data_IF_718205607035
#
_entry.id   IF_718205607035
#
_cell.length_a   1.000
_cell.length_b   1.000
_cell.length_c   1.000
_cell.angle_alpha   90.00
_cell.angle_beta   90.00
_cell.angle_gamma   90.00
#
_symmetry.space_group_name_H-M   'P 1'
#
loop_
_entity.id
_entity.type
_entity.pdbx_description
1 polymer ?
#
# COMPACT_ATOMS: atom_id res chain seq x y z
N UNK A 1 32.58 -20.15 -11.43
CA UNK A 1 32.85 -18.36 -10.58
C UNK A 1 31.99 -18.13 -9.37
N UNK A 2 32.72 -18.38 -8.09
CA UNK A 2 31.43 -18.25 -7.29
C UNK A 2 31.48 -16.48 -7.21
N UNK A 3 29.50 -16.33 -7.42
CA UNK A 3 29.04 -14.57 -7.64
C UNK A 3 29.83 -14.21 -6.35
N UNK A 4 30.06 -12.45 -6.72
CA UNK A 4 30.63 -11.79 -5.69
C UNK A 4 29.22 -11.54 -4.94
N UNK A 5 29.01 -12.24 -3.77
CA UNK A 5 27.65 -12.04 -2.98
C UNK A 5 27.78 -10.63 -2.70
N UNK A 6 26.76 -9.61 -2.40
CA UNK A 6 26.69 -8.56 -2.39
C UNK A 6 26.13 -8.26 -0.96
N UNK A 7 26.87 -7.35 -0.11
CA UNK A 7 25.30 -7.46 0.98
C UNK A 7 25.79 -5.62 1.37
N UNK A 8 24.14 -5.34 1.83
CA UNK A 8 24.16 -4.12 2.09
C UNK A 8 24.56 -3.79 3.59
N UNK A 9 24.95 -2.21 3.93
CA UNK A 9 25.13 -1.77 4.90
C UNK A 9 23.97 -1.91 6.16
N UNK A 10 23.74 -2.94 6.92
CA UNK A 10 22.43 -3.01 7.39
C UNK A 10 22.39 -1.90 8.93
N UNK A 11 23.90 -1.40 9.39
CA UNK A 11 23.86 0.05 10.71
C UNK A 11 23.11 0.79 9.76
N UNK A 12 23.68 1.39 8.56
CA UNK A 12 23.29 2.42 7.38
C UNK A 12 21.89 2.87 7.33
N UNK A 13 21.45 1.22 6.89
CA UNK A 13 19.90 1.28 6.58
C UNK A 13 19.05 1.54 8.30
N UNK A 14 19.78 0.56 9.06
CA UNK A 14 18.70 1.01 10.64
C UNK A 14 18.96 2.64 11.03
N UNK A 15 20.21 3.41 11.01
CA UNK A 15 19.91 5.02 10.89
C UNK A 15 18.78 5.38 10.23
N UNK A 16 19.14 5.30 8.84
CA UNK A 16 18.06 6.32 7.81
C UNK A 16 16.55 5.95 8.40
N UNK A 17 16.15 4.23 9.15
CA UNK A 17 14.91 4.05 9.19
C UNK A 17 14.61 5.05 10.63
N UNK A 18 16.00 4.64 11.78
CA UNK A 18 15.38 5.80 13.06
C UNK A 18 15.13 7.06 13.05
N UNK A 19 16.27 7.88 11.96
CA UNK A 19 15.98 9.57 11.31
C UNK A 19 14.38 9.22 10.81
N UNK A 20 14.07 8.72 10.04
CA UNK A 20 12.88 8.81 9.32
C UNK A 20 11.68 8.60 10.06
N UNK A 21 11.75 7.85 11.20
CA UNK A 21 11.28 7.79 12.70
C UNK A 21 11.14 9.02 13.63
N UNK A 22 11.87 9.48 13.23
CA UNK A 22 11.68 11.37 13.73
C UNK A 22 10.85 12.10 13.39
N UNK A 23 10.21 12.14 12.09
CA UNK A 23 9.08 12.69 11.21
C UNK A 23 7.61 12.25 11.03
N UNK A 24 6.85 13.26 11.94
CA UNK A 24 5.64 12.59 11.85
C UNK A 24 5.43 11.98 12.89
N UNK A 25 5.63 11.54 14.59
CA UNK A 25 5.85 11.34 15.51
C UNK A 25 4.66 11.60 15.91
N UNK A 26 3.73 10.54 16.10
CA UNK A 26 2.20 9.53 16.90
C UNK A 26 2.95 9.34 18.08
N UNK A 27 1.77 9.70 19.35
CA UNK A 27 1.56 8.88 20.57
C UNK A 27 3.91 8.36 20.74
N UNK A 28 3.68 7.62 21.76
CA UNK A 28 5.21 7.28 21.69
C UNK A 28 6.16 6.59 20.85
N UNK A 29 5.29 5.22 19.73
CA UNK A 29 6.39 5.19 19.37
C UNK A 29 5.55 5.05 18.06
N UNK A 30 4.45 5.55 17.40
CA UNK A 30 4.09 5.29 15.75
C UNK A 30 4.26 6.67 15.20
N UNK A 31 3.50 6.17 14.23
CA UNK A 31 4.10 7.82 12.92
C UNK A 31 2.46 8.19 12.66
N UNK A 32 2.33 9.44 12.34
CA UNK A 32 0.98 10.23 11.30
C UNK A 32 1.75 10.86 10.41
N UNK A 33 2.33 10.47 9.26
CA UNK A 33 2.70 11.24 8.32
C UNK A 33 1.86 11.28 7.20
N UNK A 34 0.45 11.59 7.33
CA UNK A 34 -0.27 11.48 5.77
C UNK A 34 -0.05 11.99 4.75
N UNK A 35 -0.42 11.66 3.44
CA UNK A 35 0.39 11.79 2.59
C UNK A 35 -0.25 13.49 1.72
N UNK A 36 1.08 13.92 1.80
CA UNK A 36 0.64 15.33 1.37
C UNK A 36 0.60 16.49 2.27
N UNK A 37 0.77 15.78 3.56
CA UNK A 37 1.32 16.78 4.26
C UNK A 37 1.87 17.43 4.94
N UNK A 38 2.56 18.43 6.28
CA UNK A 38 3.63 19.00 5.87
C UNK A 38 4.85 17.91 6.56
N UNK A 39 4.22 16.52 7.18
CA UNK A 39 5.37 15.86 7.53
C UNK A 39 5.96 14.70 6.79
N UNK A 40 4.88 14.66 5.87
CA UNK A 40 5.59 13.72 4.48
C UNK A 40 6.23 14.91 3.80
N UNK A 41 5.84 16.27 3.59
CA UNK A 41 7.04 17.18 3.15
C UNK A 41 8.33 16.99 3.70
N UNK A 42 8.56 16.74 4.73
CA UNK A 42 9.72 17.19 5.38
C UNK A 42 10.45 15.51 5.17
N UNK A 43 9.95 14.15 5.26
CA UNK A 43 10.46 12.92 4.99
C UNK A 43 10.54 12.97 3.31
N UNK A 44 9.81 13.66 2.36
CA UNK A 44 10.17 13.66 0.95
C UNK A 44 11.29 14.53 0.58
N UNK A 45 11.32 15.84 1.25
CA UNK A 45 12.54 16.80 1.33
C UNK A 45 14.04 15.71 1.86
N UNK A 46 13.76 15.02 2.85
CA UNK A 46 14.81 13.95 3.15
C UNK A 46 15.28 13.17 2.87
N UNK A 47 14.21 12.26 1.89
CA UNK A 47 14.59 11.36 1.08
C UNK A 47 15.22 11.72 -0.37
N UNK A 48 14.91 13.06 -0.82
CA UNK A 48 15.34 13.85 -2.25
C UNK A 48 16.76 14.42 -1.63
N UNK A 49 16.90 14.73 -0.10
CA UNK A 49 18.31 15.06 -0.24
C UNK A 49 19.22 13.99 -0.11
N UNK A 50 18.98 12.68 0.86
CA UNK A 50 19.76 11.28 0.65
C UNK A 50 20.19 10.91 -1.22
N UNK A 51 19.29 10.79 -1.61
CA UNK A 51 19.02 10.25 -2.93
C UNK A 51 20.18 11.16 -3.86
N UNK A 52 20.25 12.18 -3.50
CA UNK A 52 21.01 13.22 -4.39
C UNK A 52 22.37 12.86 -3.64
N UNK A 53 22.82 13.00 -2.53
CA UNK A 53 23.68 12.40 -1.91
C UNK A 53 24.52 11.17 -2.03
N UNK A 54 24.05 10.90 -2.68
CA UNK A 54 23.75 8.98 -3.12
C UNK A 54 23.96 9.34 -4.58
N UNK A 55 24.02 10.45 -5.59
CA UNK A 55 24.72 11.07 -6.78
C UNK A 55 23.53 10.05 -7.43
N UNK A 56 22.48 10.27 -7.34
CA UNK A 56 21.15 10.30 -8.06
C UNK A 56 20.66 11.19 -8.63
N UNK A 57 20.34 11.58 -9.82
CA UNK A 57 19.21 12.66 -10.76
C UNK A 57 17.71 12.26 -9.70
N UNK A 58 17.20 13.57 -9.93
CA UNK A 58 15.68 13.22 -9.15
C UNK A 58 15.08 13.92 -9.81
N UNK A 59 13.94 13.19 -10.20
CA UNK A 59 12.70 13.89 -10.54
C UNK A 59 11.31 13.73 -10.06
N UNK A 60 10.19 14.60 -10.07
CA UNK A 60 9.65 14.09 -9.22
C UNK A 60 7.98 14.85 -10.58
N UNK A 61 7.09 13.96 -10.90
CA UNK A 61 5.88 14.18 -11.67
C UNK A 61 4.83 15.15 -11.42
N UNK A 62 3.64 15.38 -12.08
CA UNK A 62 2.70 15.77 -11.65
C UNK A 62 1.89 15.71 -10.24
N UNK A 63 1.80 14.03 -10.08
CA UNK A 63 1.24 14.16 -8.92
C UNK A 63 1.97 13.93 -7.55
N UNK A 64 3.39 14.40 -7.31
CA UNK A 64 4.67 14.69 -6.33
C UNK A 64 4.96 12.85 -6.30
N UNK A 65 4.70 11.98 -7.64
CA UNK A 65 5.79 10.79 -7.20
C UNK A 65 7.11 11.23 -7.69
N UNK A 66 7.98 10.88 -6.42
CA UNK A 66 9.81 10.61 -6.64
C UNK A 66 10.45 9.26 -7.38
N UNK A 67 10.89 10.18 -8.04
CA UNK A 67 12.07 9.07 -9.14
C UNK A 67 13.61 9.22 -8.75
N UNK A 68 14.55 8.70 -8.15
CA UNK A 68 15.66 8.64 -7.94
C UNK A 68 16.33 7.83 -8.59
N UNK A 69 16.94 7.91 -9.54
CA UNK A 69 17.63 7.70 -10.46
C UNK A 69 19.22 7.60 -10.20
N UNK A 70 20.00 6.32 -10.13
CA UNK A 70 21.51 5.67 -10.42
C UNK A 70 21.43 5.83 -11.86
N UNK A 71 22.46 6.27 -12.47
CA UNK A 71 23.01 5.86 -14.05
C UNK A 71 23.41 4.40 -14.05
N UNK A 72 23.32 3.91 -15.12
CA UNK A 72 23.53 2.60 -15.48
C UNK A 72 24.89 2.91 -16.41
N UNK A 73 25.65 2.15 -17.53
CA UNK A 73 26.64 2.76 -18.59
C UNK A 73 25.60 2.55 -19.83
N UNK A 74 24.59 2.16 -19.70
CA UNK A 74 24.24 2.35 -20.77
C UNK A 74 22.44 3.11 -20.93
N UNK A 75 22.67 4.47 -20.97
CA UNK A 75 21.72 5.35 -20.43
C UNK A 75 20.69 5.07 -21.12
N UNK A 76 20.23 4.32 -22.13
CA UNK A 76 19.09 4.18 -23.34
C UNK A 76 18.14 3.34 -22.56
N UNK A 77 18.95 2.27 -22.12
CA UNK A 77 18.09 0.99 -21.21
C UNK A 77 16.83 1.49 -20.34
N UNK A 78 15.86 1.15 -20.00
CA UNK A 78 14.90 1.04 -19.46
C UNK A 78 15.63 0.86 -17.57
N UNK A 79 15.64 1.57 -16.58
CA UNK A 79 16.18 0.77 -15.38
C UNK A 79 15.43 -0.13 -14.69
N UNK A 80 16.14 -0.63 -13.86
CA UNK A 80 15.40 -1.81 -13.09
C UNK A 80 15.16 -0.72 -11.97
N UNK A 81 13.81 -0.38 -11.19
CA UNK A 81 12.91 0.21 -10.49
C UNK A 81 12.65 -0.66 -9.32
N UNK A 82 13.04 -0.30 -8.50
CA UNK A 82 12.54 -0.59 -6.48
C UNK A 82 11.69 0.66 -5.93
N UNK A 83 10.50 0.32 -5.35
CA UNK A 83 10.10 1.83 -4.72
C UNK A 83 8.51 0.90 -3.19
N UNK A 84 8.20 1.75 -3.15
CA UNK A 84 6.96 1.74 -1.67
C UNK A 84 6.75 3.37 -1.83
N UNK A 85 6.43 3.48 -0.19
CA UNK A 85 5.39 4.65 0.12
C UNK A 85 6.39 5.61 0.86
N UNK A 86 6.38 6.79 1.16
CA UNK A 86 6.09 7.42 2.85
C UNK A 86 5.12 7.53 3.60
N UNK A 87 4.15 8.18 2.83
CA UNK A 87 3.47 8.22 3.67
C UNK A 87 2.89 7.23 4.85
N UNK A 88 1.79 7.24 5.84
CA UNK A 88 1.34 6.22 6.79
C UNK A 88 0.12 6.01 6.95
N UNK A 89 -0.73 5.21 7.69
CA UNK A 89 -2.02 5.43 8.26
C UNK A 89 -1.68 6.32 9.14
N UNK A 90 -3.22 6.70 9.36
CA UNK A 90 -3.55 7.63 10.93
C UNK A 90 -2.63 7.31 11.96
N UNK A 91 -2.80 6.26 12.76
CA UNK A 91 -2.07 5.40 13.85
C UNK A 91 -1.05 4.40 12.99
N UNK A 92 -0.01 4.78 12.31
CA UNK A 92 0.59 4.12 11.56
C UNK A 92 1.80 3.91 12.20
N UNK A 93 2.68 2.60 12.19
CA UNK A 93 3.70 2.16 12.29
C UNK A 93 5.04 3.21 11.77
N UNK A 94 6.25 2.59 12.37
CA UNK A 94 7.64 3.05 11.30
C UNK A 94 8.50 2.88 10.21
N UNK A 95 7.56 1.27 9.66
CA UNK A 95 8.46 0.28 8.70
C UNK A 95 7.45 0.02 7.63
N UNK A 96 6.36 0.29 7.74
CA UNK A 96 5.39 0.24 6.24
C UNK A 96 5.78 1.04 5.18
N UNK A 97 5.92 0.88 3.94
CA UNK A 97 6.17 1.35 2.96
C UNK A 97 7.57 1.66 3.08
N UNK A 98 7.87 2.86 3.85
CA UNK A 98 9.58 3.40 4.08
C UNK A 98 10.69 2.28 3.47
N UNK A 99 10.77 1.10 4.70
CA UNK A 99 11.10 0.65 4.46
C UNK A 99 11.84 -0.40 3.08
N UNK A 100 10.70 -0.12 2.11
CA UNK A 100 11.37 -0.45 0.65
C UNK A 100 11.61 0.53 0.32
N UNK A 101 11.44 1.57 0.07
CA UNK A 101 12.21 2.88 -0.43
C UNK A 101 13.83 3.03 -0.07
N UNK A 102 14.01 3.14 1.13
CA UNK A 102 15.13 2.91 2.55
C UNK A 102 16.15 1.96 1.53
N UNK A 103 15.71 0.49 1.81
CA UNK A 103 16.53 -0.40 1.18
C UNK A 103 16.49 -0.28 -0.08
N UNK A 104 15.31 0.49 -1.38
CA UNK A 104 16.19 0.88 -2.54
C UNK A 104 17.41 1.67 -2.71
N UNK A 105 16.91 3.27 -1.50
CA UNK A 105 18.17 4.02 -1.77
C UNK A 105 19.57 2.83 -0.90
N UNK A 106 19.36 2.41 -0.22
CA UNK A 106 20.62 0.99 0.17
C UNK A 106 21.72 0.23 -0.66
N UNK A 107 20.12 -0.41 -1.14
CA UNK A 107 20.77 -0.78 -3.09
C UNK A 107 22.03 0.39 -3.78
N UNK A 108 21.56 0.79 -3.55
CA UNK A 108 22.32 2.51 -4.88
C UNK A 108 23.26 3.01 -3.59
N UNK A 109 23.85 3.05 -2.44
CA UNK A 109 24.37 3.25 -1.39
C UNK A 109 25.89 2.08 -1.82
N UNK A 110 25.31 0.96 -1.64
CA UNK A 110 26.02 0.09 -1.38
C UNK A 110 26.81 -0.39 -2.79
N UNK A 111 26.15 -0.28 -4.08
CA UNK A 111 26.95 0.09 -5.66
C UNK A 111 28.01 0.88 -5.37
N UNK A 112 27.83 1.95 -4.38
CA UNK A 112 28.48 3.56 -4.75
C UNK A 112 29.60 2.69 -3.78
N UNK A 113 29.63 2.55 -2.45
CA UNK A 113 30.80 1.79 -1.55
C UNK A 113 31.86 0.92 -2.40
N UNK A 114 31.18 -0.10 -3.28
CA UNK A 114 31.90 -1.15 -4.09
C UNK A 114 32.25 -0.43 -5.57
N UNK A 115 31.81 0.83 -5.95
CA UNK A 115 32.40 1.05 -6.93
C UNK A 115 31.74 0.64 -8.28
N UNK A 116 30.75 -0.44 -8.02
CA UNK A 116 29.93 -1.11 -9.07
C UNK A 116 29.30 -0.19 -10.45
N UNK A 117 29.40 -0.32 -11.66
CA UNK A 117 28.57 0.14 -12.23
C UNK A 117 27.47 -1.22 -13.07
N UNK A 118 26.32 -0.80 -12.76
CA UNK A 118 25.36 -1.70 -13.98
C UNK A 118 25.11 -1.44 -15.00
N UNK A 119 24.90 -2.24 -16.26
CA UNK A 119 25.16 -2.09 -17.34
C UNK A 119 23.17 -0.89 -17.60
N UNK A 120 22.20 -1.20 -16.69
CA UNK A 120 21.07 -0.32 -16.67
C UNK A 120 20.89 0.52 -15.42
N UNK A 121 20.61 1.94 -15.57
CA UNK A 121 20.31 2.25 -14.33
C UNK A 121 19.64 1.68 -12.96
N UNK A 122 19.82 1.94 -11.50
CA UNK A 122 18.61 1.74 -10.83
C UNK A 122 17.72 2.71 -10.44
N UNK A 123 16.63 2.76 -10.28
CA UNK A 123 15.63 3.95 -10.20
C UNK A 123 14.70 3.41 -8.69
N UNK A 124 14.97 4.10 -7.13
CA UNK A 124 14.03 4.29 -6.40
C UNK A 124 12.97 5.18 -6.45
N UNK A 125 12.10 4.55 -6.93
CA UNK A 125 10.61 5.57 -6.91
C UNK A 125 9.97 5.28 -5.05
N UNK A 126 9.59 6.48 -4.80
CA UNK A 126 8.56 7.10 -4.09
C UNK A 126 7.00 7.28 -4.54
N UNK A 127 5.89 6.58 -4.36
CA UNK A 127 4.78 6.78 -5.27
C UNK A 127 3.93 7.55 -3.54
N UNK A 128 3.06 8.66 -4.11
CA UNK A 128 1.96 9.46 -3.62
C UNK A 128 0.90 8.47 -2.95
N UNK A 129 0.23 9.06 -1.92
CA UNK A 129 -0.86 8.53 -1.12
C UNK A 129 -0.51 6.91 -1.52
N UNK A 130 -0.24 5.55 -0.99
CA UNK A 130 -0.08 4.64 -1.39
C UNK A 130 -1.26 3.71 -0.30
N UNK A 131 -1.16 4.56 1.30
CA UNK A 131 -1.98 4.21 2.43
C UNK A 131 -3.91 4.70 2.03
N UNK A 132 -3.83 5.70 1.45
CA UNK A 132 -5.17 6.39 1.11
C UNK A 132 -6.09 6.41 2.29
N UNK A 133 -4.86 7.05 3.57
CA UNK A 133 -5.56 7.10 5.01
C UNK A 133 -5.60 8.61 4.80
N UNK A 134 -5.10 10.05 3.72
CA UNK A 134 -5.89 11.20 3.57
C UNK A 134 -6.93 11.11 2.44
N UNK A 135 -6.13 10.61 1.41
CA UNK A 135 -7.31 10.36 -0.03
C UNK A 135 -7.34 9.13 -0.24
N UNK A 136 -8.73 8.93 -0.75
CA UNK A 136 -9.11 7.35 -0.92
C UNK A 136 -9.44 7.71 -2.85
N UNK A 137 -8.88 6.82 -3.34
CA UNK A 137 -8.81 5.32 -3.13
C UNK A 137 -7.62 5.56 -2.67
N UNK A 138 -6.66 4.16 -1.40
CA UNK A 138 -5.26 3.77 -1.61
C UNK A 138 -4.85 3.51 -3.07
N UNK A 139 -3.14 3.34 -3.06
CA UNK A 139 -2.16 3.18 -4.59
C UNK A 139 -2.52 4.16 -5.53
N UNK A 140 -2.65 5.48 -4.96
CA UNK A 140 -3.05 7.00 -5.69
C UNK A 140 -2.24 6.92 -6.55
N UNK A 141 -0.79 7.37 -6.40
CA UNK A 141 -0.10 7.35 -7.15
C UNK A 141 0.59 6.58 -8.20
N UNK A 142 0.67 5.71 -7.77
CA UNK A 142 1.23 4.54 -9.10
C UNK A 142 -0.11 3.90 -9.89
N UNK A 143 -0.83 4.01 -9.43
CA UNK A 143 -2.62 3.52 -10.17
C UNK A 143 -2.81 4.23 -10.89
N UNK A 144 -2.70 5.87 -10.94
CA UNK A 144 -2.50 6.98 -11.81
C UNK A 144 -1.62 7.29 -12.84
N UNK A 145 -0.30 6.88 -12.26
CA UNK A 145 0.97 6.53 -13.12
C UNK A 145 0.57 5.40 -13.89
N UNK A 146 0.34 4.46 -13.34
CA UNK A 146 -0.78 3.23 -14.44
C UNK A 146 -1.25 3.45 -15.48
N UNK A 147 -2.39 4.37 -15.36
CA UNK A 147 -3.19 4.86 -16.33
C UNK A 147 -4.55 3.97 -15.44
N UNK A 148 -4.35 3.41 -14.36
CA UNK A 148 -5.90 2.61 -13.83
C UNK A 148 -7.00 3.79 -13.18
N UNK A 149 -5.93 5.20 -12.97
CA UNK A 149 -6.81 6.44 -12.55
C UNK A 149 -6.32 7.20 -13.60
N UNK A 150 -7.33 8.21 -14.07
CA UNK A 150 -7.34 9.46 -14.54
C UNK A 150 -6.47 10.62 -14.04
N UNK A 151 -5.67 11.04 -13.82
CA UNK A 151 -4.70 12.23 -13.35
C UNK A 151 -6.11 13.27 -12.88
N UNK A 152 -6.64 14.02 -13.49
CA UNK A 152 -7.78 14.95 -13.12
C UNK A 152 -8.76 14.16 -11.89
N UNK A 153 -9.06 12.81 -12.25
CA UNK A 153 -10.26 12.58 -11.36
C UNK A 153 -9.02 12.50 -9.91
N UNK A 154 -8.07 11.84 -9.56
CA UNK A 154 -7.00 12.23 -8.46
C UNK A 154 -6.62 13.18 -7.91
N UNK A 155 -6.69 14.29 -8.81
CA UNK A 155 -6.52 15.73 -8.25
C UNK A 155 -7.54 16.63 -7.67
N UNK A 156 -9.14 15.87 -8.03
CA UNK A 156 -10.15 16.63 -7.74
C UNK A 156 -10.56 16.25 -6.17
N UNK A 157 -9.32 14.49 -5.97
CA UNK A 157 -9.97 14.10 -5.30
C UNK A 157 -10.11 15.03 -3.54
N UNK A 158 -11.14 15.05 -2.56
CA UNK A 158 -10.49 15.66 -1.67
C UNK A 158 -10.74 14.65 -0.21
N UNK A 159 -9.80 15.55 0.66
CA UNK A 159 -9.89 14.98 2.31
C UNK A 159 -11.26 15.04 3.06
N UNK A 160 -11.11 15.03 4.16
CA UNK A 160 -12.39 14.95 4.99
C UNK A 160 -12.58 16.37 4.93
N UNK A 161 -11.55 17.48 5.00
CA UNK A 161 -11.68 18.72 5.19
C UNK A 161 -12.18 20.06 3.72
N UNK A 162 -12.33 18.52 2.84
CA UNK A 162 -12.45 19.67 1.54
C UNK A 162 -10.95 19.65 0.83
N UNK A 163 -9.96 19.33 1.10
CA UNK A 163 -9.04 19.66 0.30
C UNK A 163 -8.41 19.22 -0.59
N UNK A 164 -8.58 19.72 -1.63
CA UNK A 164 -7.72 18.34 -3.05
C UNK A 164 -6.69 18.09 -2.90
N UNK A 165 -6.68 17.33 -3.69
CA UNK A 165 -4.95 16.80 -4.02
C UNK A 165 -4.02 17.62 -4.66
N UNK A 166 -4.80 18.03 -5.68
CA UNK A 166 -4.30 19.34 -6.38
C UNK A 166 -3.25 20.25 -5.10
N UNK A 167 -4.41 20.85 -4.24
CA UNK A 167 -4.50 21.98 -3.64
C UNK A 167 -2.98 21.53 -2.61
N UNK A 168 -3.46 20.26 -1.72
CA UNK A 168 -2.31 19.80 -0.87
C UNK A 168 -0.90 19.28 -1.82
N UNK A 169 -1.26 19.11 -2.73
CA UNK A 169 0.36 19.22 -3.78
C UNK A 169 1.04 20.56 -3.56
N UNK A 170 0.09 21.07 -4.14
CA UNK A 170 0.93 23.02 -4.52
C UNK A 170 1.41 23.17 -3.46
N UNK A 171 0.10 23.25 -1.74
CA UNK A 171 0.51 23.71 -0.63
C UNK A 171 2.44 23.12 -0.27
N UNK A 172 2.37 21.74 -0.60
CA UNK A 172 3.84 21.62 0.32
C UNK A 172 5.22 20.96 -1.31
N UNK A 173 4.50 22.15 -2.09
CA UNK A 173 5.54 22.37 -3.54
C UNK A 173 6.06 20.79 -4.34
N UNK A 174 5.16 20.02 -4.32
CA UNK A 174 5.23 18.68 -4.61
C UNK A 174 4.49 17.89 -6.20
N UNK A 175 4.00 19.25 -6.69
CA UNK A 175 3.44 19.57 -8.25
C UNK A 175 4.74 19.49 -8.82
N UNK A 176 5.28 18.26 -9.30
CA UNK A 176 6.52 18.53 -10.12
C UNK A 176 5.54 18.55 -11.52
N UNK A 177 7.30 18.96 -12.49
CA UNK A 177 7.04 19.05 -14.33
C UNK A 177 7.02 17.88 -14.76
N UNK A 178 7.91 16.78 -14.46
CA UNK A 178 8.10 15.11 -14.61
C UNK A 178 5.81 15.20 -15.66
N UNK A 179 6.03 14.47 -16.49
CA UNK A 179 4.73 14.25 -17.14
C UNK A 179 4.39 12.51 -16.55
N UNK A 180 2.99 12.60 -15.83
CA UNK A 180 2.58 11.02 -15.30
C UNK A 180 2.92 9.81 -16.44
N UNK A 181 2.96 8.74 -15.90
CA UNK A 181 3.06 7.68 -16.81
C UNK A 181 3.67 7.78 -18.21
N UNK A 182 4.63 8.43 -17.95
CA UNK A 182 6.06 8.24 -19.48
C UNK A 182 7.13 7.48 -19.19
N UNK A 183 7.36 7.29 -18.34
CA UNK A 183 8.42 5.98 -17.85
C UNK A 183 7.99 4.67 -18.34
N UNK A 184 9.42 4.32 -18.99
CA UNK A 184 9.53 3.05 -18.77
C UNK A 184 10.23 2.31 -17.49
N UNK A 185 9.95 1.33 -17.12
CA UNK A 185 11.00 0.46 -16.60
C UNK A 185 11.24 -0.98 -16.89
N UNK A 186 12.31 -1.55 -16.83
CA UNK A 186 12.59 -2.94 -17.45
C UNK A 186 12.16 -4.00 -16.25
N UNK A 187 12.01 -3.48 -15.10
CA UNK A 187 11.57 -4.48 -13.99
C UNK A 187 10.80 -3.31 -12.44
N UNK A 188 10.12 -3.93 -11.89
CA UNK A 188 10.11 -3.19 -10.65
C UNK A 188 9.81 -4.36 -9.55
N UNK A 189 10.63 -4.12 -8.90
CA UNK A 189 11.04 -4.73 -7.17
C UNK A 189 10.43 -4.10 -6.13
N UNK A 190 9.72 -4.70 -5.44
CA UNK A 190 9.41 -4.04 -4.16
C UNK A 190 9.64 -4.76 -2.85
N UNK A 191 10.31 -4.48 -1.97
CA UNK A 191 10.75 -5.45 -0.59
C UNK A 191 9.29 -4.51 0.42
N UNK A 192 8.71 -5.20 1.23
CA UNK A 192 7.71 -4.48 2.28
C UNK A 192 8.01 -5.60 3.19
N UNK A 193 7.38 -5.16 4.48
CA UNK A 193 6.96 -5.49 5.56
C UNK A 193 5.68 -6.98 5.20
N UNK A 194 5.79 -7.98 5.66
CA UNK A 194 4.90 -8.44 5.49
C UNK A 194 3.26 -8.43 5.59
N UNK A 195 3.05 -7.43 7.04
CA UNK A 195 2.17 -7.29 7.34
C UNK A 195 0.85 -8.32 7.82
N UNK A 196 1.54 -8.98 8.14
CA UNK A 196 0.63 -10.58 8.49
C UNK A 196 1.81 -11.86 9.19
N UNK A 197 1.31 -12.68 10.16
CA UNK A 197 2.34 -13.13 11.15
C UNK A 197 2.64 -14.44 10.62
N UNK A 198 2.87 -14.36 9.64
CA UNK A 198 3.28 -15.96 8.57
C UNK A 198 4.28 -16.14 8.87
N UNK A 199 5.21 -15.52 8.11
CA UNK A 199 6.96 -15.32 8.45
C UNK A 199 7.84 -15.06 9.81
N UNK A 200 6.52 -14.79 10.70
CA UNK A 200 7.48 -14.52 11.75
C UNK A 200 7.17 -15.95 12.97
N UNK A 201 5.71 -16.22 12.96
CA UNK A 201 5.31 -17.90 13.37
C UNK A 201 6.08 -18.56 12.99
N UNK A 202 6.95 -18.61 11.91
CA UNK A 202 7.65 -19.46 11.23
C UNK A 202 9.04 -19.25 11.19
N UNK A 203 9.12 -18.22 11.73
CA UNK A 203 10.63 -18.14 11.69
C UNK A 203 11.77 -17.87 10.32
N UNK A 204 10.90 -17.85 9.17
CA UNK A 204 11.51 -17.48 8.02
C UNK A 204 11.45 -15.81 7.78
N UNK A 205 12.68 -15.79 7.44
CA UNK A 205 13.29 -14.27 6.82
C UNK A 205 13.01 -13.77 5.72
N UNK A 206 11.99 -14.06 5.27
CA UNK A 206 12.25 -13.96 2.79
C UNK A 206 10.37 -14.64 2.77
N UNK A 207 9.49 -14.02 2.30
CA UNK A 207 8.71 -13.88 1.78
C UNK A 207 9.06 -13.64 0.19
N UNK A 208 9.02 -14.61 -0.62
CA UNK A 208 8.25 -14.67 -2.14
C UNK A 208 6.94 -14.27 -2.38
N UNK A 209 6.73 -13.09 -2.87
CA UNK A 209 5.40 -13.15 -3.10
C UNK A 209 5.17 -13.05 -4.79
N UNK A 210 4.39 -14.39 -4.51
CA UNK A 210 3.91 -15.13 -5.86
C UNK A 210 2.56 -14.51 -6.27
N UNK A 211 2.03 -13.57 -5.58
CA UNK A 211 0.27 -12.78 -6.06
C UNK A 211 -0.10 -12.11 -5.11
N UNK A 212 -1.45 -11.81 -5.31
CA UNK A 212 -2.29 -11.38 -3.96
C UNK A 212 -3.63 -11.90 -3.59
N UNK A 213 -4.37 -11.43 -2.48
CA UNK A 213 -5.53 -11.81 -2.53
C UNK A 213 -6.32 -10.57 -3.82
N UNK A 214 -7.29 -11.45 -4.29
CA UNK A 214 -8.56 -10.94 -4.68
C UNK A 214 -9.36 -9.64 -3.98
N UNK A 215 -9.15 -8.40 -4.42
CA UNK A 215 -9.58 -7.91 -2.93
C UNK A 215 -10.67 -6.76 -4.04
N UNK A 216 -11.84 -6.38 -3.07
CA UNK A 216 -13.09 -5.40 -3.91
C UNK A 216 -13.32 -4.63 -2.82
N UNK A 217 -13.27 -3.30 -2.87
CA UNK A 217 -14.05 -2.75 -1.57
C UNK A 217 -15.40 -2.05 -2.07
N UNK A 218 -16.65 -2.42 -1.23
CA UNK A 218 -17.80 -1.66 -1.74
C UNK A 218 -18.40 -0.12 -1.26
N UNK A 219 -18.70 1.22 -1.50
CA UNK A 219 -19.09 2.04 -1.04
C UNK A 219 -20.66 1.95 -0.89
N UNK A 220 -21.35 2.24 0.60
CA UNK A 220 -22.62 1.63 0.20
C UNK A 220 -23.06 3.12 1.17
N UNK A 221 -24.06 3.90 0.07
CA UNK A 221 -25.43 5.26 0.87
C UNK A 221 -26.43 4.80 1.11
N UNK A 222 -26.71 4.30 2.23
CA UNK A 222 -28.18 4.20 2.89
C UNK A 222 -29.10 5.12 3.04
N UNK A 223 -30.34 6.14 2.59
CA UNK A 223 -30.79 6.63 2.48
C UNK A 223 -32.04 5.97 3.16
N UNK A 224 -32.86 7.12 3.84
CA UNK A 224 -33.58 6.82 4.89
C UNK A 224 -34.53 8.13 5.48
N UNK A 225 -34.92 8.69 6.47
CA UNK A 225 -35.35 9.91 6.92
C UNK A 225 -34.91 9.74 8.75
N UNK A 226 -34.54 11.89 8.78
CA UNK A 226 -34.90 11.81 9.89
C UNK A 226 -35.76 11.98 11.09
N UNK A 227 -35.48 11.95 12.48
CA UNK A 227 -36.91 12.03 12.87
C UNK A 227 -36.52 11.97 14.23
N UNK A 228 -38.03 12.23 15.30
CA UNK A 228 -37.48 12.32 16.47
C UNK A 228 -37.03 10.81 17.55
N UNK A 229 -35.74 10.87 18.02
CA UNK A 229 -36.20 9.85 18.35
C UNK A 229 -36.65 8.67 19.82
N UNK A 230 -37.68 9.44 20.12
CA UNK A 230 -38.50 9.04 21.24
C UNK A 230 -40.13 9.38 20.67
N UNK A 231 -40.27 10.47 20.14
CA UNK A 231 -41.97 10.60 19.41
C UNK A 231 -42.40 9.89 18.15
N UNK A 232 -41.56 9.22 17.50
CA UNK A 232 -41.59 8.68 16.06
C UNK A 232 -41.67 7.22 16.69
N UNK A 233 -42.97 6.81 16.27
CA UNK A 233 -43.09 5.43 16.41
C UNK A 233 -41.86 4.52 15.88
N UNK A 234 -42.19 3.23 16.44
CA UNK A 234 -41.03 2.23 15.71
C UNK A 234 -41.03 2.06 14.35
N UNK A 235 -42.38 1.40 13.62
CA UNK A 235 -43.26 1.38 12.78
C UNK A 235 -42.84 1.91 11.42
N UNK A 236 -42.48 3.66 11.68
CA UNK A 236 -42.80 4.63 10.82
C UNK A 236 -40.88 4.67 10.57
N UNK A 237 -39.92 4.46 11.32
CA UNK A 237 -38.80 4.79 11.08
C UNK A 237 -38.26 4.36 10.27
N UNK A 238 -37.87 5.01 9.39
CA UNK A 238 -36.46 4.73 8.29
C UNK A 238 -34.99 5.12 8.44
N UNK A 239 -34.39 4.23 9.80
CA UNK A 239 -33.38 4.69 10.21
C UNK A 239 -31.88 4.19 9.90
N UNK A 240 -31.17 5.10 8.80
CA UNK A 240 -30.32 4.65 8.08
C UNK A 240 -29.30 4.00 9.31
N UNK A 241 -29.00 4.75 10.47
CA UNK A 241 -28.08 3.85 11.05
C UNK A 241 -28.14 2.40 11.36
N UNK A 242 -29.80 2.14 11.77
CA UNK A 242 -29.62 0.73 11.86
C UNK A 242 -29.66 0.03 10.69
N UNK A 243 -29.72 0.42 9.68
CA UNK A 243 -29.52 -0.16 8.30
C UNK A 243 -27.92 -0.32 8.36
N UNK A 244 -27.09 0.07 8.28
CA UNK A 244 -25.79 0.13 8.33
C UNK A 244 -25.26 -0.69 9.91
N UNK A 245 -26.04 -0.67 10.67
CA UNK A 245 -25.71 -2.16 12.11
C UNK A 245 -26.13 -3.29 11.47
N UNK A 246 -27.01 -3.59 10.74
CA UNK A 246 -26.91 -4.49 10.30
C UNK A 246 -26.48 -5.30 8.74
N UNK A 247 -26.01 -3.96 7.99
CA UNK A 247 -24.67 -4.58 6.87
C UNK A 247 -23.71 -5.24 7.89
N UNK A 248 -23.37 -4.36 8.88
CA UNK A 248 -22.25 -4.17 9.66
C UNK A 248 -22.05 -5.75 10.35
N UNK A 249 -23.11 -6.00 10.87
CA UNK A 249 -23.12 -7.55 11.49
C UNK A 249 -23.12 -8.61 10.68
N UNK A 250 -23.47 -8.45 9.35
CA UNK A 250 -23.54 -9.41 8.65
C UNK A 250 -22.46 -9.69 7.44
N UNK A 251 -21.61 -9.14 7.53
CA UNK A 251 -20.98 -8.42 6.79
C UNK A 251 -19.41 -9.34 7.60
N UNK A 252 -19.28 -9.07 8.73
CA UNK A 252 -18.59 -9.71 10.19
C UNK A 252 -19.23 -11.24 9.81
N UNK A 253 -20.04 -11.45 10.03
CA UNK A 253 -20.91 -13.31 10.06
C UNK A 253 -19.94 -13.30 8.70
N UNK A 254 -20.20 -13.32 7.42
CA UNK A 254 -19.83 -13.74 6.42
C UNK A 254 -18.09 -13.59 6.54
N UNK A 255 -17.57 -12.66 6.87
CA UNK A 255 -16.09 -13.14 7.03
C UNK A 255 -15.71 -14.45 8.13
N UNK A 256 -16.31 -14.48 9.08
CA UNK A 256 -16.24 -15.70 10.18
C UNK A 256 -16.70 -17.01 9.05
N UNK A 257 -17.75 -17.13 8.37
CA UNK A 257 -17.76 -17.89 7.77
C UNK A 257 -17.16 -18.90 6.66
N UNK A 258 -16.30 -17.45 6.40
CA UNK A 258 -15.58 -17.83 5.13
C UNK A 258 -13.52 -18.16 5.83
N UNK A 259 -13.66 -17.92 6.99
CA UNK A 259 -12.33 -17.34 7.76
C UNK A 259 -11.50 -18.77 7.41
N UNK A 260 -11.81 -20.16 7.27
CA UNK A 260 -11.64 -21.59 7.30
C UNK A 260 -10.34 -21.67 5.79
N UNK A 261 -11.39 -20.75 5.04
CA UNK A 261 -10.78 -20.80 3.94
C UNK A 261 -9.89 -19.63 3.98
N UNK A 262 -9.76 -18.56 4.06
CA UNK A 262 -8.74 -17.66 4.27
C UNK A 262 -9.14 -16.31 3.84
N UNK A 263 -10.91 -16.64 3.74
CA UNK A 263 -11.70 -15.52 3.73
C UNK A 263 -11.59 -13.87 4.51
N UNK A 264 -11.44 -12.80 4.16
CA UNK A 264 -11.42 -11.76 4.91
C UNK A 264 -12.24 -10.70 4.43
N UNK A 265 -13.52 -10.54 5.97
CA UNK A 265 -14.13 -8.84 5.67
C UNK A 265 -14.11 -7.92 6.51
N UNK A 266 -13.95 -6.48 6.31
CA UNK A 266 -13.95 -5.21 7.16
C UNK A 266 -14.89 -4.49 6.64
N UNK A 267 -15.36 -3.87 7.67
CA UNK A 267 -16.12 -2.12 7.43
C UNK A 267 -14.97 -1.11 8.10
N UNK A 268 -14.13 -0.69 7.22
CA UNK A 268 -13.56 0.38 7.24
C UNK A 268 -13.94 1.45 7.43
N UNK A 269 -15.04 1.86 6.94
CA UNK A 269 -15.77 4.04 7.18
C UNK A 269 -16.82 3.69 7.26
N UNK A 270 -17.40 4.60 8.71
CA UNK A 270 -18.96 5.08 8.57
C UNK A 270 -19.00 6.43 8.90
N UNK A 271 -19.62 6.86 8.00
CA UNK A 271 -20.15 8.54 8.27
C UNK A 271 -21.66 8.19 8.43
N UNK A 272 -22.42 9.31 9.79
CA UNK A 272 -23.84 9.33 9.90
C UNK A 272 -24.19 10.53 9.79
N UNK A 273 -25.12 11.01 8.97
CA UNK A 273 -25.96 12.84 9.00
C UNK A 273 -27.65 12.77 9.55
N UNK A 274 -27.81 13.03 10.03
CA UNK A 274 -27.26 14.49 11.07
C UNK A 274 -26.34 12.99 11.85
N UNK A 275 -25.18 13.28 12.67
CA UNK A 275 -24.75 12.45 13.82
C UNK A 275 -25.07 13.24 15.13
N UNK A 276 -26.03 13.40 15.76
CA UNK A 276 -26.78 13.72 16.54
C UNK A 276 -27.35 13.43 17.92
N UNK A 277 -27.21 13.09 19.41
CA UNK A 277 -28.52 12.89 19.82
C UNK A 277 -29.98 13.49 19.96
N UNK A 278 -30.53 12.76 20.18
CA UNK A 278 -32.24 12.71 20.09
C UNK A 278 -32.79 13.01 18.83
N UNK A 279 -31.99 12.57 17.71
CA UNK A 279 -32.55 12.23 16.04
C UNK A 279 -31.84 10.98 16.10
N UNK A 280 -32.61 10.51 14.70
CA UNK A 280 -32.52 9.15 13.94
C UNK A 280 -31.23 9.63 12.49
N UNK A 281 -30.50 8.85 12.10
CA UNK A 281 -29.83 9.30 10.91
C UNK A 281 -30.71 9.17 9.60
N UNK A 282 -30.51 10.14 8.93
CA UNK A 282 -31.10 10.33 7.42
C UNK A 282 -30.78 9.55 6.39
N UNK A 283 -29.03 9.54 6.29
CA UNK A 283 -28.28 8.95 5.79
C UNK A 283 -26.96 8.71 6.38
N UNK A 284 -26.53 7.53 6.02
CA UNK A 284 -25.21 6.59 6.44
C UNK A 284 -24.50 6.98 5.27
N UNK A 285 -23.22 6.89 5.11
CA UNK A 285 -22.26 6.19 4.04
C UNK A 285 -20.63 4.98 4.84
N UNK A 286 -20.77 4.27 4.12
CA UNK A 286 -20.08 3.01 4.41
C UNK A 286 -19.29 2.77 3.16
N UNK A 287 -17.91 2.07 4.24
CA UNK A 287 -16.77 1.65 3.32
C UNK A 287 -16.65 -0.28 3.68
N UNK A 288 -17.31 -1.35 2.87
CA UNK A 288 -16.79 -2.71 2.80
C UNK A 288 -15.45 -2.79 2.54
N UNK A 289 -14.74 -3.59 2.62
CA UNK A 289 -13.60 -4.48 2.00
C UNK A 289 -13.39 -5.65 2.37
N UNK A 290 -13.57 -6.78 0.84
CA UNK A 290 -13.64 -8.23 1.25
C UNK A 290 -12.79 -8.69 0.27
N UNK A 291 -11.80 -9.73 0.92
CA UNK A 291 -11.18 -10.68 0.27
C UNK A 291 -10.58 -12.10 0.03
N UNK A 292 -10.93 -12.77 -1.42
CA UNK A 292 -10.23 -14.22 -1.05
C UNK A 292 -9.15 -14.66 -1.92
N UNK A 293 -8.85 -15.51 -1.77
CA UNK A 293 -6.99 -15.77 -2.75
C UNK A 293 -8.39 -17.11 -3.79
N UNK A 294 -9.54 -17.74 -3.74
CA UNK A 294 -10.17 -18.50 -4.72
C UNK A 294 -10.94 -17.36 -5.42
N UNK A 295 -11.21 -17.36 -6.57
CA UNK A 295 -11.26 -16.42 -7.79
C UNK A 295 -13.31 -16.80 -6.77
N UNK A 296 -13.54 -18.25 -7.22
CA UNK A 296 -15.09 -18.41 -6.96
C UNK A 296 -15.91 -18.53 -5.63
N UNK A 297 -15.05 -18.35 -4.42
CA UNK A 297 -15.18 -18.13 -3.00
C UNK A 297 -15.50 -16.91 -2.84
N UNK A 298 -14.22 -16.08 -4.02
CA UNK A 298 -14.67 -14.61 -3.60
C UNK A 298 -16.00 -14.03 -4.11
N UNK A 299 -16.50 -14.88 -5.29
CA UNK A 299 -17.49 -14.54 -6.16
C UNK A 299 -18.86 -15.39 -4.90
N UNK A 300 -18.14 -16.00 -4.54
CA UNK A 300 -19.62 -16.40 -3.55
C UNK A 300 -20.12 -15.38 -1.98
N UNK A 301 -18.67 -14.66 -1.89
CA UNK A 301 -18.85 -13.63 -0.33
C UNK A 301 -19.36 -12.51 -0.71
N UNK A 302 -19.12 -12.08 -2.78
CA UNK A 302 -20.01 -11.11 -2.55
C UNK A 302 -21.16 -11.18 -2.92
N UNK A 303 -21.94 -12.51 -3.58
CA UNK A 303 -23.11 -13.34 -3.46
C UNK A 303 -23.56 -12.52 -2.31
N UNK A 304 -23.03 -13.35 -0.78
CA UNK A 304 -23.73 -13.69 0.63
C UNK A 304 -24.19 -11.48 0.90
N UNK A 305 -22.92 -10.94 0.78
CA UNK A 305 -22.37 -9.79 0.93
C UNK A 305 -23.74 -8.76 -0.21
N UNK A 306 -23.95 -9.03 -1.32
CA UNK A 306 -24.89 -8.35 -1.94
C UNK A 306 -26.43 -8.88 -1.57
N UNK A 307 -26.70 -10.22 -1.06
CA UNK A 307 -27.87 -10.52 -0.30
C UNK A 307 -28.19 -10.10 1.15
N UNK A 308 -26.91 -9.83 1.40
CA UNK A 308 -27.58 -9.34 2.94
C UNK A 308 -27.40 -7.73 3.01
N UNK A 309 -26.70 -6.95 2.13
CA UNK A 309 -27.17 -5.31 1.75
C UNK A 309 -28.70 -5.33 1.70
N UNK A 310 -28.93 -6.42 1.04
CA UNK A 310 -30.52 -6.49 0.44
C UNK A 310 -31.61 -6.44 1.68
N UNK A 311 -31.08 -7.70 2.12
CA UNK A 311 -32.20 -8.06 3.39
C UNK A 311 -31.80 -6.73 4.52
N UNK A 312 -30.92 -5.99 5.06
CA UNK A 312 -30.57 -5.24 6.11
C UNK A 312 -31.22 -3.55 5.29
N UNK A 313 -31.37 -3.36 4.18
CA UNK A 313 -32.55 -2.53 3.66
C UNK A 313 -33.96 -2.66 3.47
N UNK A 314 -34.36 -3.73 3.32
CA UNK A 314 -35.52 -4.46 3.68
C UNK A 314 -35.97 -4.00 5.36
N UNK A 315 -34.82 -4.63 6.14
CA UNK A 315 -35.53 -4.85 7.40
C UNK A 315 -35.27 -3.46 8.07
N UNK A 316 -34.49 -2.26 7.93
CA UNK A 316 -34.33 -0.53 8.43
C UNK A 316 -35.53 -0.13 7.36
N UNK A 317 -36.04 -0.23 6.30
CA UNK A 317 -37.11 0.22 5.52
C UNK A 317 -36.06 1.26 5.13
N UNK A 318 -34.89 0.91 4.59
CA UNK A 318 -34.12 2.11 4.12
C UNK A 318 -33.35 2.07 2.80
N UNK A 319 -33.50 2.42 1.88
CA UNK A 319 -32.59 2.76 0.45
C UNK A 319 -31.37 2.39 0.58
N UNK A 320 -30.43 1.77 -0.27
CA UNK A 320 -29.19 1.27 0.03
C UNK A 320 -28.77 1.56 -1.55
N UNK A 321 -28.08 2.27 -1.79
CA UNK A 321 -26.98 2.68 -3.38
C UNK A 321 -25.43 1.72 -2.90
N UNK A 322 -25.32 1.00 -3.97
CA UNK A 322 -24.15 0.69 -3.61
C UNK A 322 -22.85 1.18 -4.89
N UNK A 323 -21.99 1.27 -4.67
CA UNK A 323 -20.87 1.84 -5.40
C UNK A 323 -19.93 0.90 -5.92
N UNK A 324 -19.28 0.63 -6.83
CA UNK A 324 -18.04 -0.03 -6.73
C UNK A 324 -17.21 0.83 -6.12
N UNK A 325 -15.93 0.78 -5.19
CA UNK A 325 -14.77 0.82 -4.85
C UNK A 325 -13.52 0.73 -5.72
N UNK A 326 -11.88 0.82 -4.92
CA UNK A 326 -11.31 -0.25 -5.51
C UNK A 326 -11.18 -1.93 -5.61
N UNK A 327 -10.35 -2.33 -6.59
CA UNK A 327 -10.45 -3.73 -6.75
C UNK A 327 -9.16 -4.02 -7.32
N UNK A 328 -8.27 -5.39 -7.10
CA UNK A 328 -7.27 -6.20 -7.42
C UNK A 328 -7.82 -7.24 -7.77
N UNK A 329 -7.00 -7.98 -8.94
CA UNK A 329 -6.82 -9.50 -9.13
C UNK A 329 -5.83 -10.11 -8.12
N UNK A 330 -5.37 -11.22 -8.30
CA UNK A 330 -4.61 -12.44 -7.56
C UNK A 330 -2.99 -12.43 -8.13
N UNK A 331 -3.16 -12.72 -9.40
CA UNK A 331 -2.08 -13.15 -10.23
C UNK A 331 -1.63 -11.99 -11.21
N UNK A 332 -0.84 -11.20 -10.24
CA UNK A 332 -0.54 -9.51 -11.12
C UNK A 332 1.46 -10.21 -11.24
N UNK A 333 1.87 -10.74 -10.88
CA UNK A 333 3.49 -10.47 -11.06
C UNK A 333 4.36 -11.81 -11.68
N UNK A 334 5.04 -11.40 -12.29
CA UNK A 334 5.60 -11.55 -13.56
C UNK A 334 6.96 -12.75 -12.95
N UNK A 335 6.34 -14.18 -13.46
CA UNK A 335 7.34 -15.34 -13.71
C UNK A 335 8.51 -15.35 -13.67
N UNK A 336 9.12 -14.53 -14.46
CA UNK A 336 10.30 -14.36 -15.09
C UNK A 336 10.99 -13.16 -13.84
N UNK A 337 10.84 -12.57 -13.04
CA UNK A 337 10.73 -11.83 -11.79
C UNK A 337 10.91 -12.98 -10.63
N UNK A 338 9.95 -13.24 -10.25
CA UNK A 338 9.26 -14.27 -9.50
C UNK A 338 10.57 -15.08 -9.37
N UNK A 339 10.84 -16.05 -10.17
CA UNK A 339 12.42 -16.87 -10.67
C UNK A 339 13.67 -15.99 -10.36
N UNK A 340 13.56 -14.60 -10.85
CA UNK A 340 14.93 -14.56 -10.43
C UNK A 340 15.27 -14.43 -9.09
N UNK A 341 13.86 -14.13 -8.28
CA UNK A 341 14.17 -13.75 -6.67
C UNK A 341 14.43 -15.36 -6.33
N UNK A 342 13.97 -16.15 -6.67
CA UNK A 342 14.41 -17.86 -6.01
C UNK A 342 15.24 -17.94 -6.42
N UNK A 343 15.69 -18.02 -7.57
CA UNK A 343 17.40 -18.05 -8.19
C UNK A 343 18.23 -17.45 -7.52
N UNK A 344 18.43 -16.12 -7.19
CA UNK A 344 19.23 -15.20 -6.45
C UNK A 344 19.29 -15.78 -4.65
N UNK A 345 17.89 -15.95 -3.98
CA UNK A 345 17.49 -16.57 -2.90
C UNK A 345 18.51 -18.03 -2.63
N UNK A 346 18.40 -18.72 -3.71
CA UNK A 346 19.27 -19.83 -3.66
C UNK A 346 20.71 -19.59 -3.71
N UNK A 347 21.19 -18.81 -4.77
CA UNK A 347 22.74 -18.31 -5.08
C UNK A 347 22.99 -17.99 -3.29
N UNK A 348 22.72 -17.22 -2.57
CA UNK A 348 23.03 -16.62 -1.39
C UNK A 348 22.64 -17.46 -0.39
N UNK A 349 22.19 -18.89 -0.55
CA UNK A 349 21.73 -19.60 0.53
C UNK A 349 20.74 -18.83 1.34
N UNK A 350 20.08 -18.79 0.86
CA UNK A 350 18.74 -17.81 1.88
C UNK A 350 17.63 -18.09 1.74
N UNK A 351 16.99 -19.32 2.74
CA UNK A 351 15.64 -20.17 2.97
C UNK A 351 14.62 -18.97 2.95
N UNK A 352 13.24 -18.99 2.03
CA UNK A 352 12.13 -18.17 1.62
C UNK A 352 11.12 -18.81 1.76
N UNK A 353 10.10 -18.40 2.05
CA UNK A 353 8.47 -19.06 1.83
C UNK A 353 8.07 -18.15 0.20
N UNK A 354 7.24 -19.22 -0.55
CA UNK A 354 5.99 -18.63 -1.42
C UNK A 354 5.33 -18.41 -0.56
N UNK A 355 4.56 -17.01 -1.03
CA UNK A 355 3.62 -16.73 -0.59
C UNK A 355 2.51 -15.93 -1.30
N UNK A 356 1.46 -15.26 -0.78
CA UNK A 356 0.58 -13.98 -1.24
C UNK A 356 0.35 -13.03 -0.24
N UNK A 357 0.42 -11.73 -0.91
CA UNK A 357 -0.14 -10.82 -0.11
C UNK A 357 -1.38 -10.65 0.36
N UNK A 358 -1.56 -10.54 1.29
CA UNK A 358 -3.01 -10.00 2.05
C UNK A 358 -3.44 -8.45 1.50
N UNK A 359 -2.55 -7.63 1.34
CA UNK A 359 -2.43 -6.09 1.41
C UNK A 359 -2.55 -5.86 0.32
N UNK A 360 -2.78 -4.66 -0.13
CA UNK A 360 -2.56 -3.94 -1.36
C UNK A 360 -1.04 -3.47 -1.41
N UNK A 361 -0.65 -3.34 -2.51
CA UNK A 361 0.59 -2.27 -3.07
C UNK A 361 1.13 -1.52 -4.09
N UNK A 362 1.84 -1.08 -4.41
CA UNK A 362 1.94 -0.11 -5.44
C UNK A 362 2.52 -1.25 -6.51
N UNK A 363 3.36 -2.01 -6.14
CA UNK A 363 3.57 -3.24 -6.72
C UNK A 363 2.63 -3.56 -7.47
N UNK A 364 1.28 -3.80 -7.31
CA UNK A 364 0.24 -3.80 -8.01
C UNK A 364 -0.45 -3.23 -9.07
N UNK A 365 -0.51 -1.70 -9.24
CA UNK A 365 -0.59 -0.95 -10.02
C UNK A 365 0.97 -1.40 -11.43
N UNK A 366 1.90 -0.72 -10.90
CA UNK A 366 3.31 -1.08 -11.59
C UNK A 366 3.51 -2.56 -12.77
N UNK A 367 2.67 -3.47 -11.73
CA UNK A 367 2.87 -4.81 -12.29
C UNK A 367 1.68 -4.82 -13.72
N UNK A 368 0.90 -3.87 -13.96
CA UNK A 368 -0.05 -3.46 -15.14
C UNK A 368 1.00 -3.36 -16.37
N UNK A 369 2.21 -2.90 -16.05
CA UNK A 369 3.20 -1.82 -16.88
C UNK A 369 4.19 -2.68 -17.06
N UNK A 370 5.14 -2.81 -16.24
CA UNK A 370 6.27 -3.75 -16.14
C UNK A 370 6.36 -4.92 -15.48
N UNK A 371 7.32 -5.78 -15.62
CA UNK A 371 7.56 -7.08 -15.39
C UNK A 371 7.89 -6.54 -13.17
N UNK A 372 7.21 -7.35 -12.46
CA UNK A 372 7.04 -6.36 -11.04
C UNK A 372 7.05 -7.86 -10.31
N UNK A 373 7.74 -7.69 -8.81
CA UNK A 373 7.75 -8.96 -7.81
C UNK A 373 8.20 -8.05 -6.43
N UNK A 374 7.98 -8.89 -5.58
CA UNK A 374 7.96 -8.61 -4.58
C UNK A 374 8.60 -9.45 -3.17
N UNK A 375 9.08 -8.86 -2.36
CA UNK A 375 10.08 -9.74 -0.97
C UNK A 375 9.02 -9.06 0.16
N UNK A 376 8.73 -10.27 0.79
CA UNK A 376 8.32 -9.68 2.41
C UNK A 376 9.55 -9.84 3.20
N UNK A 377 9.34 -9.33 4.65
CA UNK A 377 10.19 -9.44 5.50
C UNK A 377 9.19 -9.34 7.00
N UNK A 378 9.84 -10.37 7.75
CA UNK A 378 8.51 -10.58 8.77
C UNK A 378 8.78 -9.19 9.66
N UNK A 379 7.67 -8.56 10.15
CA UNK A 379 6.99 -7.87 11.16
C UNK A 379 6.71 -8.44 12.54
N UNK A 380 7.09 -8.07 13.80
CA UNK A 380 6.74 -8.81 14.83
C UNK A 380 4.90 -8.70 15.22
N UNK A 381 4.93 -10.10 15.21
CA UNK A 381 3.85 -10.58 15.12
C UNK A 381 2.61 -10.70 14.12
N UNK A 382 2.99 -9.85 12.76
CA UNK A 382 2.22 -9.68 11.82
C UNK A 382 1.77 -8.26 12.13
N UNK A 383 1.55 -7.23 13.14
CA UNK A 383 1.04 -6.26 13.65
C UNK A 383 1.78 -4.94 12.76
N UNK A 384 0.54 -4.53 11.97
CA UNK A 384 0.78 -3.56 10.90
C UNK A 384 -0.34 -2.43 11.08
N UNK A 385 -0.36 -1.15 10.16
CA UNK A 385 -1.39 -0.02 10.87
C UNK A 385 -1.42 0.48 12.12
N UNK A 386 -0.87 0.22 12.66
CA UNK A 386 -0.64 0.27 14.27
C UNK A 386 0.96 1.11 14.87
N UNK A 387 0.15 1.81 15.32
CA UNK A 387 1.85 2.35 16.49
C UNK A 387 2.95 1.27 16.77
N UNK A 388 2.43 0.08 17.03
CA UNK A 388 3.23 -0.90 18.02
C UNK A 388 4.20 -1.75 17.07
N UNK A 389 3.60 -1.20 15.40
CA UNK A 389 4.41 -2.06 14.41
C UNK A 389 6.23 -2.33 14.47
N UNK A 390 6.70 -3.65 14.72
CA UNK A 390 8.11 -3.43 14.87
C UNK A 390 8.47 -4.21 13.87
N UNK A 391 9.99 -4.62 13.58
CA UNK A 391 10.84 -5.31 13.34
C UNK A 391 12.06 -5.51 13.59
N UNK A 392 12.58 -6.28 13.65
CA UNK A 392 14.16 -6.84 13.61
C UNK A 392 15.12 -6.38 12.80
N UNK A 393 16.04 -5.82 12.87
CA UNK A 393 16.95 -5.65 11.58
C UNK A 393 17.31 -6.84 11.40
N UNK A 394 18.28 -7.77 12.07
CA UNK A 394 19.07 -9.13 11.93
C UNK A 394 17.59 -9.84 10.90
N UNK A 395 16.72 -9.39 11.08
CA UNK A 395 15.40 -10.80 10.33
C UNK A 395 14.98 -9.62 9.06
N UNK A 396 15.60 -8.57 8.69
CA UNK A 396 15.10 -7.52 8.04
C UNK A 396 16.38 -7.66 6.69
N UNK A 397 17.54 -7.56 7.49
CA UNK A 397 18.44 -7.93 6.33
C UNK A 397 18.31 -8.77 5.33
N UNK A 398 18.26 -10.26 5.42
CA UNK A 398 18.40 -11.45 4.76
C UNK A 398 17.57 -10.95 3.12
N UNK A 399 15.91 -9.80 3.34
CA UNK A 399 15.41 -9.75 1.94
C UNK A 399 15.98 -8.27 1.73
N UNK A 400 16.46 -7.42 2.10
CA UNK A 400 17.35 -6.26 1.84
C UNK A 400 17.96 -7.03 0.72
N UNK A 401 19.59 -7.82 1.10
CA UNK A 401 20.03 -8.33 0.35
C UNK A 401 19.79 -9.31 -1.51
N UNK A 402 18.62 -9.97 -0.13
CA UNK A 402 18.11 -10.47 -1.97
C UNK A 402 17.33 -9.25 -2.80
N UNK A 403 16.82 -8.53 -2.62
CA UNK A 403 16.81 -7.04 -3.48
C UNK A 403 18.01 -6.64 -4.24
N UNK A 404 18.81 -6.29 -3.32
CA UNK A 404 19.97 -5.96 -3.83
C UNK A 404 20.77 -6.82 -5.05
N UNK A 405 21.11 -8.07 -4.93
CA UNK A 405 21.61 -9.15 -5.41
C UNK A 405 20.46 -9.41 -6.79
N UNK A 406 19.33 -9.68 -6.41
CA UNK A 406 18.46 -9.41 -7.41
C UNK A 406 18.55 -8.42 -8.61
N UNK A 407 18.53 -7.46 -7.83
CA UNK A 407 18.78 -6.04 -8.89
C UNK A 407 19.47 -6.20 -9.33
N UNK A 408 21.13 -6.49 -9.26
CA UNK A 408 21.78 -5.70 -10.14
C UNK A 408 22.07 -7.31 -10.33
N UNK A 409 21.45 -8.50 -10.63
CA UNK A 409 21.42 -9.19 -11.82
C UNK A 409 20.66 -9.34 -12.73
N UNK A 410 19.50 -8.39 -12.38
CA UNK A 410 18.08 -7.87 -13.34
C UNK A 410 19.46 -6.67 -14.19
N UNK A 411 19.84 -5.89 -13.62
CA UNK A 411 20.19 -4.34 -14.00
C UNK A 411 21.38 -4.64 -15.11
N UNK A 412 22.05 -6.25 -15.24
CA UNK A 412 23.32 -6.64 -15.73
C UNK A 412 22.99 -7.41 -17.09
N UNK A 413 21.80 -7.36 -17.53
CA UNK A 413 20.99 -8.06 -18.55
C UNK A 413 21.04 -7.85 -19.43
#
# INVERSE_FOLDING_TARGET
MVANVLEINPERLWQSLERSAEIGRFRDVGLRRLALSAEDKEMRDLFVEWARAAGCSVEIDRLGNIFARRAGSDGSLPPVAIGSHLDTQICGGRYDGILGVLCGLEVVRTLNDRGLVTKRGIEVICWTNEEGARFSPPMMGSMAFAKVLSLDSVLATTDDAGITVEQALDSIGYAGPAPLGQRAFDSYLELHIEQAPVLDREGCDIGIVVGGYRTQALRLTLNGDTGHAGGTPMAMRRNALVGAGYVIAAVNDIGLAFAADEGRTTTTRIESFPNLPGTYAEQVKLTIDFRHIDPDRFQAMRREIDSAIAAAGKKANVEIEVAEGWSWGTDLFARECIELLKSTAQELGLPYREMRSQAGHDAYAVATMAPTAMIFTPCFEGISHNVNEAIELTRSVPGANLLLNAAVARANR
#
